data_IF_613671507491
#
_entry.id   IF_613671507491
#
_cell.length_a   1.000
_cell.length_b   1.000
_cell.length_c   1.000
_cell.angle_alpha   90.00
_cell.angle_beta   90.00
_cell.angle_gamma   90.00
#
_symmetry.space_group_name_H-M   'P 1'
#
loop_
_entity.id
_entity.type
_entity.pdbx_description
1 polymer ?
#
# COMPACT_ATOMS: atom_id res chain seq x y z
N UNK A 1 30.26 8.17 7.46
CA UNK A 1 30.66 7.48 5.78
C UNK A 1 29.89 6.35 5.61
N UNK A 2 29.48 5.64 6.70
CA UNK A 2 28.39 4.01 6.15
C UNK A 2 27.70 4.80 5.96
N UNK A 3 26.73 5.87 6.33
CA UNK A 3 25.23 6.33 6.38
C UNK A 3 25.42 7.13 5.13
N UNK A 4 26.34 7.54 4.67
CA UNK A 4 26.10 8.55 3.31
C UNK A 4 26.44 7.85 2.03
N UNK A 5 27.00 6.64 1.84
CA UNK A 5 27.52 5.44 1.19
C UNK A 5 25.79 5.02 1.14
N UNK A 6 25.49 4.24 2.23
CA UNK A 6 23.99 4.12 2.09
C UNK A 6 22.67 4.76 1.44
N UNK A 7 23.01 6.18 1.43
CA UNK A 7 21.77 7.43 0.81
C UNK A 7 22.21 7.58 -0.54
N UNK A 8 23.62 7.78 -0.95
CA UNK A 8 24.11 7.56 -2.01
C UNK A 8 23.50 6.18 -3.05
N UNK A 9 23.79 5.34 -2.05
CA UNK A 9 23.35 4.03 -3.23
C UNK A 9 21.58 4.48 -3.10
N UNK A 10 20.62 4.77 -2.59
CA UNK A 10 19.83 4.86 -2.34
C UNK A 10 19.00 5.60 -3.39
N UNK A 11 19.84 6.74 -3.39
CA UNK A 11 19.41 7.83 -4.87
C UNK A 11 19.30 6.96 -5.96
N UNK A 12 20.77 6.14 -6.03
CA UNK A 12 21.33 5.89 -7.44
C UNK A 12 20.39 5.06 -7.60
N UNK A 13 19.13 3.45 -6.77
CA UNK A 13 18.69 2.86 -7.54
C UNK A 13 17.32 3.55 -7.87
N UNK A 14 16.90 4.36 -6.71
CA UNK A 14 15.63 4.95 -6.99
C UNK A 14 15.35 6.10 -8.66
N UNK A 15 16.61 6.53 -8.79
CA UNK A 15 16.72 7.10 -10.06
C UNK A 15 16.96 5.82 -11.15
N UNK A 16 17.27 4.67 -11.10
CA UNK A 16 17.46 3.82 -12.35
C UNK A 16 15.92 3.20 -12.03
N UNK A 17 15.42 2.66 -10.70
CA UNK A 17 14.13 2.19 -11.26
C UNK A 17 13.24 3.01 -11.83
N UNK A 18 13.10 5.00 -11.26
CA UNK A 18 12.75 5.59 -12.06
C UNK A 18 12.71 5.81 -13.11
N UNK A 19 13.85 5.71 -13.82
CA UNK A 19 14.31 5.49 -15.07
C UNK A 19 13.62 4.54 -16.08
N UNK A 20 13.77 3.31 -15.57
CA UNK A 20 12.65 2.76 -15.99
C UNK A 20 11.54 2.41 -16.24
N UNK A 21 11.27 2.13 -15.34
CA UNK A 21 9.60 2.78 -14.92
C UNK A 21 8.63 4.39 -15.54
N UNK A 22 9.47 5.22 -15.64
CA UNK A 22 8.33 6.55 -16.31
C UNK A 22 8.18 5.78 -17.73
N UNK A 23 9.02 5.61 -18.61
CA UNK A 23 9.02 5.60 -19.94
C UNK A 23 7.36 4.23 -19.92
N UNK A 24 7.78 3.27 -19.06
CA UNK A 24 6.85 2.20 -19.16
C UNK A 24 5.02 3.05 -18.55
N UNK A 25 5.14 3.60 -17.33
CA UNK A 25 4.37 4.14 -16.83
C UNK A 25 3.18 5.35 -17.91
N UNK A 26 4.58 5.73 -18.68
CA UNK A 26 3.73 6.84 -19.64
C UNK A 26 3.49 5.63 -20.90
N UNK A 27 3.80 5.29 -21.30
CA UNK A 27 2.95 4.06 -22.05
C UNK A 27 1.28 3.27 -21.78
N UNK A 28 1.38 2.98 -20.72
CA UNK A 28 0.26 2.51 -20.13
C UNK A 28 -0.65 3.73 -19.76
N UNK A 29 -0.33 5.54 -19.57
CA UNK A 29 -1.26 6.54 -19.72
C UNK A 29 -1.73 6.53 -17.98
N UNK A 30 -0.30 6.59 -17.34
CA UNK A 30 -1.03 6.14 -15.95
C UNK A 30 -1.88 7.46 -15.36
N UNK A 31 -2.96 7.51 -15.16
CA UNK A 31 -4.02 8.99 -14.04
C UNK A 31 -3.82 8.57 -13.06
N UNK A 32 -3.73 9.65 -11.94
CA UNK A 32 -4.30 10.23 -11.17
C UNK A 32 -5.15 11.03 -10.50
N UNK A 33 -6.72 10.23 -10.25
CA UNK A 33 -7.85 11.12 -9.92
C UNK A 33 -7.95 11.19 -8.20
N UNK A 34 -8.06 12.55 -8.01
CA UNK A 34 -8.58 13.19 -7.02
C UNK A 34 -7.79 12.74 -5.51
N UNK A 35 -6.86 13.49 -6.42
CA UNK A 35 -5.33 13.72 -5.34
C UNK A 35 -5.57 14.78 -4.31
N UNK A 36 -6.74 15.68 -4.54
CA UNK A 36 -7.19 16.52 -3.19
C UNK A 36 -7.41 16.05 -2.35
N UNK A 37 -8.39 15.05 -2.15
CA UNK A 37 -8.96 14.14 -1.44
C UNK A 37 -7.78 13.36 -0.21
N UNK A 38 -6.27 13.53 -0.72
CA UNK A 38 -4.99 13.29 0.11
C UNK A 38 -5.53 14.47 1.94
N UNK A 39 -5.40 13.38 3.08
CA UNK A 39 -5.52 14.45 4.36
C UNK A 39 -4.21 15.02 4.51
N UNK A 40 -4.04 15.57 5.41
CA UNK A 40 -2.37 16.10 6.17
C UNK A 40 -2.35 14.79 6.89
N UNK A 41 -1.26 14.70 6.74
CA UNK A 41 -0.53 13.80 7.04
C UNK A 41 -0.26 13.22 8.63
N UNK A 42 -0.10 12.50 9.61
CA UNK A 42 0.19 11.02 8.96
C UNK A 42 -1.06 10.01 8.44
N UNK A 43 -1.67 9.30 7.65
CA UNK A 43 -2.32 8.56 6.82
C UNK A 43 -1.93 6.91 6.54
N UNK A 44 -3.18 5.98 6.80
CA UNK A 44 -2.98 5.01 6.09
C UNK A 44 -3.11 5.14 4.38
N UNK A 45 -2.99 4.37 3.59
CA UNK A 45 -3.56 4.11 2.17
C UNK A 45 -3.72 2.59 2.36
N UNK A 46 -4.91 2.73 1.86
CA UNK A 46 -5.67 1.16 1.64
C UNK A 46 -5.81 0.56 0.01
N UNK A 47 -4.82 -0.25 -0.63
CA UNK A 47 -5.05 -0.43 -2.00
C UNK A 47 -5.64 -1.55 -2.18
N UNK A 48 -6.46 -1.80 -3.43
CA UNK A 48 -6.39 -3.48 -4.00
C UNK A 48 -5.27 -4.02 -4.46
N UNK A 49 -5.27 -5.02 -4.19
CA UNK A 49 -4.09 -5.92 -4.49
C UNK A 49 -4.13 -6.78 -5.95
N UNK A 50 -3.96 -6.41 -6.92
CA UNK A 50 -4.17 -7.37 -8.42
C UNK A 50 -2.77 -7.48 -9.39
N UNK A 51 -1.56 -6.79 -8.80
CA UNK A 51 -0.57 -7.22 -9.89
C UNK A 51 0.65 -7.03 -9.00
N UNK A 52 1.84 -8.31 -9.53
CA UNK A 52 2.74 -8.10 -9.60
C UNK A 52 3.91 -6.73 -9.40
N UNK A 53 3.18 -5.66 -9.93
CA UNK A 53 3.89 -4.14 -10.21
C UNK A 53 3.25 -3.60 -9.33
N UNK A 54 2.30 -3.70 -8.84
CA UNK A 54 1.63 -2.74 -7.65
C UNK A 54 2.19 -1.82 -6.89
N UNK A 55 3.04 -2.49 -6.02
CA UNK A 55 3.87 -1.62 -5.41
C UNK A 55 4.88 -1.14 -6.08
N UNK A 56 5.48 -1.61 -6.92
CA UNK A 56 6.76 -1.23 -7.40
C UNK A 56 6.05 0.00 -8.72
N UNK A 57 4.70 0.09 -8.92
CA UNK A 57 4.32 1.35 -9.24
C UNK A 57 4.33 2.30 -8.45
N UNK A 58 3.40 1.93 -7.47
CA UNK A 58 2.92 3.04 -6.10
C UNK A 58 4.44 3.41 -5.52
N UNK A 59 5.37 2.85 -5.22
CA UNK A 59 6.21 3.42 -4.64
C UNK A 59 7.34 4.85 -5.37
N UNK A 60 7.71 4.43 -6.22
CA UNK A 60 8.33 5.70 -6.91
C UNK A 60 7.46 7.04 -7.50
N UNK A 61 5.99 5.97 -7.97
CA UNK A 61 5.08 7.33 -7.98
C UNK A 61 4.79 7.90 -6.85
N UNK A 62 4.61 7.72 -5.60
CA UNK A 62 3.74 8.37 -4.22
C UNK A 62 4.98 9.35 -3.94
N UNK A 63 6.64 8.51 -3.76
CA UNK A 63 7.73 9.42 -3.43
C UNK A 63 8.28 10.36 -3.88
N UNK A 64 7.75 10.54 -5.76
CA UNK A 64 7.80 11.80 -6.24
C UNK A 64 7.26 12.92 -6.23
N UNK A 65 5.66 12.70 -5.98
CA UNK A 65 4.83 13.58 -6.09
C UNK A 65 4.44 14.04 -4.72
N UNK A 66 4.67 13.33 -3.80
CA UNK A 66 4.41 13.74 -2.29
C UNK A 66 6.02 13.94 -1.74
N UNK A 67 7.11 13.75 -2.05
CA UNK A 67 8.38 14.19 -1.61
C UNK A 67 8.26 13.33 0.25
N UNK A 68 7.36 12.68 0.40
CA UNK A 68 7.53 11.60 1.38
C UNK A 68 7.54 10.08 1.24
N UNK A 69 7.94 9.55 1.35
CA UNK A 69 8.06 8.08 1.20
C UNK A 69 6.74 7.14 1.78
N UNK A 70 5.96 6.85 0.86
CA UNK A 70 4.86 5.94 1.19
C UNK A 70 5.52 4.61 2.06
N UNK A 71 5.39 3.82 2.77
CA UNK A 71 6.58 3.10 3.42
C UNK A 71 4.95 1.65 3.35
N UNK A 72 5.25 0.64 2.81
CA UNK A 72 4.47 -0.51 2.54
C UNK A 72 4.79 -1.12 3.80
N UNK A 73 3.84 -2.49 3.88
CA UNK A 73 3.92 -3.39 4.77
C UNK A 73 4.09 -5.17 3.68
N UNK A 74 4.76 -5.48 4.10
CA UNK A 74 5.27 -6.80 3.37
C UNK A 74 5.09 -7.80 4.22
N UNK A 75 4.95 -8.97 3.62
CA UNK A 75 5.07 -10.52 4.32
C UNK A 75 5.80 -11.00 3.87
N UNK A 76 7.15 -11.71 5.83
CA UNK A 76 7.87 -12.61 6.29
C UNK A 76 8.48 -12.64 4.62
N UNK A 77 8.13 -13.64 4.31
CA UNK A 77 8.22 -14.50 3.00
C UNK A 77 9.16 -13.62 2.22
N UNK A 78 8.97 -12.04 1.89
CA UNK A 78 9.23 -11.75 0.84
C UNK A 78 10.84 -11.34 1.46
N UNK A 79 11.22 -10.98 2.41
CA UNK A 79 12.66 -11.16 3.02
C UNK A 79 13.56 -12.04 3.00
N UNK A 80 13.00 -13.48 3.04
CA UNK A 80 13.58 -14.87 3.08
C UNK A 80 14.55 -15.15 1.86
N UNK A 81 13.89 -14.60 0.53
CA UNK A 81 15.00 -14.45 -0.66
C UNK A 81 15.53 -13.26 -1.04
N UNK A 82 17.15 -13.92 -0.98
CA UNK A 82 18.29 -12.72 -0.73
C UNK A 82 17.99 -11.93 -1.93
N UNK A 83 17.50 -11.78 -2.94
CA UNK A 83 17.47 -10.28 -3.49
C UNK A 83 16.52 -9.86 -3.28
N UNK A 84 15.36 -10.24 -3.01
CA UNK A 84 13.69 -9.52 -2.67
C UNK A 84 14.09 -8.64 -1.08
N UNK A 85 15.17 -9.58 -0.34
CA UNK A 85 15.66 -8.68 1.07
C UNK A 85 16.00 -7.32 0.65
N UNK A 86 17.09 -7.43 0.09
CA UNK A 86 17.36 -6.27 -0.15
C UNK A 86 16.96 -5.02 -1.02
N UNK A 87 15.95 -5.41 -1.58
CA UNK A 87 15.06 -4.64 -2.45
C UNK A 87 13.96 -4.12 -1.24
N UNK A 88 13.48 -4.82 -0.73
CA UNK A 88 12.71 -4.94 0.58
C UNK A 88 12.95 -3.48 1.74
N UNK A 89 14.22 -3.88 2.02
CA UNK A 89 14.82 -3.36 3.14
C UNK A 89 15.34 -1.83 2.44
N UNK A 90 15.68 -1.80 1.27
CA UNK A 90 16.01 -0.30 0.01
C UNK A 90 14.36 0.40 0.31
N UNK A 91 13.75 -0.30 -0.38
CA UNK A 91 11.81 0.12 0.18
C UNK A 91 11.55 0.63 1.25
N UNK A 92 12.34 0.25 2.34
CA UNK A 92 11.96 0.86 3.79
C UNK A 92 10.48 -0.40 3.94
N UNK A 93 10.02 -1.33 3.54
CA UNK A 93 9.08 -1.96 3.96
C UNK A 93 9.21 -2.89 5.09
N UNK A 94 8.14 -2.22 5.72
CA UNK A 94 7.72 -3.13 7.00
C UNK A 94 7.59 -4.85 6.67
N UNK A 95 8.45 -5.56 7.70
CA UNK A 95 7.96 -6.80 7.63
C UNK A 95 7.11 -7.14 8.54
N UNK A 96 6.00 -7.68 8.20
CA UNK A 96 4.86 -8.29 9.23
C UNK A 96 4.90 -10.29 8.58
N UNK A 97 5.33 -10.64 10.01
CA UNK A 97 4.45 -12.09 10.11
C UNK A 97 3.25 -12.06 10.56
N UNK A 98 2.02 -12.69 9.54
CA UNK A 98 0.62 -12.41 9.58
C UNK A 98 0.50 -13.40 10.64
N UNK A 99 0.72 -14.39 10.97
CA UNK A 99 0.52 -15.50 11.91
C UNK A 99 0.99 -14.85 13.34
N UNK A 100 2.24 -14.36 13.65
CA UNK A 100 2.13 -13.86 14.89
C UNK A 100 2.94 -12.18 14.66
N UNK A 101 1.61 -11.20 14.55
CA UNK A 101 2.53 -10.11 14.59
C UNK A 101 2.94 -9.85 15.82
N UNK A 102 3.72 -9.66 15.93
CA UNK A 102 4.68 -9.01 17.25
C UNK A 102 4.84 -7.75 17.48
N UNK A 103 5.08 -7.20 18.76
CA UNK A 103 5.82 -5.54 19.32
C UNK A 103 6.25 -5.44 18.39
N UNK A 104 7.39 -5.42 18.04
CA UNK A 104 8.34 -5.05 16.72
C UNK A 104 7.68 -4.77 15.35
N UNK A 105 6.85 -5.05 15.16
CA UNK A 105 6.38 -4.58 14.07
C UNK A 105 5.56 -3.72 14.32
N UNK A 106 4.48 -3.88 15.49
CA UNK A 106 3.27 -2.18 16.15
C UNK A 106 4.52 -1.33 15.87
N UNK A 107 5.26 -1.57 16.64
CA UNK A 107 6.84 -0.02 17.49
C UNK A 107 7.06 0.18 16.27
N UNK A 108 7.81 -0.43 15.03
CA UNK A 108 8.22 0.26 13.40
C UNK A 108 6.90 1.00 12.89
N UNK A 109 5.54 0.32 12.55
CA UNK A 109 5.10 1.00 12.58
C UNK A 109 4.20 2.29 12.86
N UNK A 110 4.15 2.59 14.18
CA UNK A 110 3.80 3.23 15.03
C UNK A 110 4.92 4.52 14.71
N UNK A 111 6.12 3.91 14.67
CA UNK A 111 7.81 5.11 14.88
C UNK A 111 7.11 5.63 13.35
N UNK A 112 6.80 5.15 12.56
CA UNK A 112 6.45 5.70 10.66
C UNK A 112 5.94 6.61 10.64
N UNK A 113 4.26 6.10 11.39
CA UNK A 113 3.21 6.89 11.07
C UNK A 113 3.62 8.47 12.16
N UNK A 114 4.47 8.23 13.36
CA UNK A 114 4.61 9.10 13.94
C UNK A 114 5.88 10.32 13.14
N UNK A 115 7.00 9.63 12.45
CA UNK A 115 7.30 10.61 11.35
C UNK A 115 6.84 11.23 10.36
N UNK A 116 5.72 11.13 10.46
CA UNK A 116 4.93 11.53 9.47
C UNK A 116 4.80 10.86 7.83
N UNK A 117 5.27 9.22 7.85
CA UNK A 117 4.97 9.01 7.19
C UNK A 117 3.78 8.44 6.53
N UNK A 118 3.22 8.18 5.78
CA UNK A 118 2.27 7.70 4.60
C UNK A 118 2.40 5.85 4.95
N UNK A 119 1.57 5.08 5.43
CA UNK A 119 1.18 3.58 5.51
C UNK A 119 0.75 3.34 4.37
N UNK A 120 1.37 2.65 3.58
CA UNK A 120 0.78 1.47 2.20
C UNK A 120 0.20 0.53 2.47
N UNK A 121 -0.84 0.04 2.51
CA UNK A 121 -1.30 -1.63 2.60
C UNK A 121 -2.31 -1.82 1.80
N UNK A 122 -1.82 -3.35 1.89
CA UNK A 122 -3.20 -3.84 0.44
C UNK A 122 -4.14 -5.06 1.94
N UNK A 123 -4.94 -4.21 2.18
CA UNK A 123 -6.33 -5.03 3.59
C UNK A 123 -6.27 -6.72 2.76
N UNK A 124 -6.30 -7.29 1.69
CA UNK A 124 -6.58 -8.53 0.99
C UNK A 124 -5.85 -9.34 1.81
N UNK A 125 -4.09 -8.54 1.93
CA UNK A 125 -3.34 -9.65 2.55
C UNK A 125 -2.29 -10.53 1.10
N UNK A 126 -3.05 -10.95 0.13
CA UNK A 126 -2.68 -11.80 -1.13
C UNK A 126 -3.17 -11.13 -1.92
N UNK A 127 -2.34 -11.08 -3.26
CA UNK A 127 -3.25 -10.83 -4.77
C UNK A 127 -3.98 -11.39 -5.18
N UNK A 128 -4.89 -11.28 -5.67
CA UNK A 128 -6.44 -11.62 -6.19
C UNK A 128 -5.43 -12.22 -7.93
N UNK A 129 -6.04 -13.83 -8.07
CA UNK A 129 -5.84 -14.00 -8.95
C UNK A 129 -6.75 -13.76 -10.26
N UNK A 130 -8.13 -13.30 -10.09
CA UNK A 130 -8.80 -12.79 -11.21
C UNK A 130 -9.02 -11.29 -11.18
N UNK A 131 -8.10 -10.95 -10.70
CA UNK A 131 -8.58 -9.49 -10.50
C UNK A 131 -9.71 -8.76 -9.63
N UNK A 132 -10.78 -9.87 -8.94
CA UNK A 132 -12.01 -9.28 -8.14
C UNK A 132 -11.05 -8.95 -6.94
N UNK A 133 -11.71 -8.17 -6.30
CA UNK A 133 -11.57 -7.81 -4.38
C UNK A 133 -11.96 -9.26 -3.65
N UNK A 134 -10.68 -9.09 -2.84
CA UNK A 134 -10.74 -10.40 -1.74
C UNK A 134 -11.09 -9.91 -0.77
N UNK A 135 -11.59 -10.99 0.31
CA UNK A 135 -11.78 -10.52 1.58
C UNK A 135 -11.27 -9.71 2.23
N UNK A 136 -10.98 -8.63 2.94
CA UNK A 136 -10.00 -7.78 3.87
C UNK A 136 -9.63 -8.10 4.95
N UNK A 137 -8.78 -7.81 5.46
CA UNK A 137 -8.01 -8.68 6.31
C UNK A 137 -8.36 -7.53 7.83
N UNK A 138 -8.46 -7.89 8.95
CA UNK A 138 -8.93 -6.63 10.24
C UNK A 138 -7.76 -6.21 10.35
N UNK A 139 -6.59 -6.01 10.35
CA UNK A 139 -5.08 -5.58 10.40
C UNK A 139 -5.52 -4.20 10.11
N UNK A 140 -6.04 -3.86 8.74
CA UNK A 140 -5.51 -2.42 8.61
C UNK A 140 -6.59 -1.79 10.11
N UNK A 141 -7.95 -2.15 10.07
CA UNK A 141 -8.88 -1.47 10.89
C UNK A 141 -8.29 -1.03 12.39
N UNK A 142 -7.46 -2.37 12.75
CA UNK A 142 -6.68 -2.26 13.50
C UNK A 142 -5.92 -1.16 13.99
N UNK A 143 -4.79 -1.73 12.90
CA UNK A 143 -3.55 -0.61 12.55
C UNK A 143 -3.88 1.43 12.56
N UNK A 144 -5.01 1.61 12.00
CA UNK A 144 -5.87 2.78 12.76
C UNK A 144 -5.95 3.65 13.45
N UNK A 145 -7.07 2.53 14.35
CA UNK A 145 -7.34 2.71 15.28
C UNK A 145 -6.48 3.05 16.80
N UNK A 146 -5.33 2.39 16.67
CA UNK A 146 -4.26 2.13 16.98
C UNK A 146 -3.34 3.03 17.34
N UNK A 147 -3.33 4.05 16.13
CA UNK A 147 -2.25 4.89 15.60
C UNK A 147 -2.98 5.64 15.65
N UNK A 148 -4.10 5.98 14.89
CA UNK A 148 -5.11 7.14 15.35
C UNK A 148 -4.94 8.11 14.26
N UNK A 149 -5.19 7.44 13.24
CA UNK A 149 -5.43 7.84 12.06
C UNK A 149 -6.20 7.45 10.71
N UNK A 150 -6.30 8.53 10.42
CA UNK A 150 -7.34 8.19 8.78
C UNK A 150 -6.93 7.13 8.02
N UNK A 151 -7.76 6.33 7.42
CA UNK A 151 -7.75 5.55 6.00
C UNK A 151 -8.14 6.25 4.70
N UNK A 152 -6.82 5.98 3.64
CA UNK A 152 -7.38 6.52 2.40
C UNK A 152 -7.83 5.44 1.48
N UNK A 153 -9.00 5.04 1.05
CA UNK A 153 -9.11 4.00 0.26
C UNK A 153 -8.86 4.47 -1.30
N UNK A 154 -8.29 3.35 -1.88
CA UNK A 154 -7.20 3.77 -3.11
C UNK A 154 -7.56 2.70 -4.13
N UNK A 155 -8.31 3.00 -5.36
CA UNK A 155 -8.96 1.91 -6.39
C UNK A 155 -7.46 1.94 -7.52
N UNK A 156 -6.52 0.77 -7.82
CA UNK A 156 -6.27 0.56 -8.89
C UNK A 156 -6.52 0.12 -9.78
N UNK A 157 -7.26 0.69 -10.60
CA UNK A 157 -7.91 0.11 -12.10
C UNK A 157 -7.06 0.11 -13.26
N UNK A 158 -7.12 -0.75 -14.06
CA UNK A 158 -6.45 -1.46 -15.10
C UNK A 158 -5.01 -2.25 -14.93
N UNK A 159 -4.36 -2.57 -13.29
CA UNK A 159 -3.32 -3.24 -13.36
C UNK A 159 -3.87 -4.51 -12.96
N UNK A 160 -4.19 -4.94 -13.14
CA UNK A 160 -4.50 -6.42 -13.10
C UNK A 160 -4.01 -7.13 -14.36
N UNK A 161 -4.12 -5.81 -15.42
CA UNK A 161 -3.64 -6.10 -16.85
C UNK A 161 -2.63 -6.55 -16.92
N UNK A 162 -1.82 -6.08 -16.46
CA UNK A 162 0.38 -5.13 -16.41
C UNK A 162 0.12 -7.11 -16.26
N UNK A 163 0.30 -6.86 -14.90
CA UNK A 163 1.14 -8.62 -14.62
C UNK A 163 0.46 -9.37 -13.56
N UNK A 164 -1.00 -9.93 -14.06
CA UNK A 164 -1.33 -10.62 -13.42
C UNK A 164 -0.54 -11.71 -12.52
N UNK A 165 -1.48 -12.31 -11.53
CA UNK A 165 -0.99 -13.75 -11.10
C UNK A 165 -0.22 -15.00 -12.31
N UNK A 166 0.42 -15.57 -11.86
CA UNK A 166 1.11 -16.40 -13.13
C UNK A 166 1.59 -15.80 -14.69
N UNK A 167 1.57 -14.71 -14.91
CA UNK A 167 2.50 -14.16 -15.72
C UNK A 167 3.66 -13.78 -15.72
N UNK A 168 4.31 -13.83 -16.57
CA UNK A 168 5.84 -13.39 -16.42
C UNK A 168 6.20 -12.32 -16.63
N UNK A 169 5.90 -11.82 -17.85
CA UNK A 169 5.96 -10.38 -19.03
C UNK A 169 4.69 -9.86 -18.57
N UNK A 170 5.16 -8.22 -18.45
CA UNK A 170 4.33 -7.34 -18.63
C UNK A 170 3.65 -6.87 -19.28
N UNK A 171 2.14 -6.31 -19.48
CA UNK A 171 1.52 -6.15 -20.68
C UNK A 171 1.60 -4.42 -20.81
N UNK A 172 1.49 -3.35 -21.56
CA UNK A 172 0.97 -2.36 -21.62
C UNK A 172 -0.49 -2.10 -21.46
N UNK A 173 -0.85 -1.20 -20.78
CA UNK A 173 -2.90 -0.84 -20.35
C UNK A 173 -2.49 0.20 -19.43
N UNK A 174 -4.02 0.78 -19.92
CA UNK A 174 -4.19 2.16 -19.15
C UNK A 174 -4.73 2.00 -17.82
N UNK A 175 -4.10 2.63 -17.26
CA UNK A 175 -4.10 2.65 -15.19
C UNK A 175 -4.28 3.81 -14.65
N UNK A 176 -5.32 3.55 -14.21
CA UNK A 176 -5.74 5.04 -13.05
C UNK A 176 -5.39 4.13 -11.67
N UNK A 177 -5.06 5.04 -10.63
CA UNK A 177 -4.91 5.48 -9.22
C UNK A 177 -5.77 6.37 -9.17
N UNK A 178 -7.28 5.60 -8.40
CA UNK A 178 -7.87 6.92 -7.67
C UNK A 178 -8.14 6.70 -6.22
N UNK A 179 -8.24 8.21 -5.69
CA UNK A 179 -8.16 8.16 -4.78
C UNK A 179 -9.34 8.80 -3.75
N UNK A 180 -9.95 7.88 -2.70
CA UNK A 180 -11.38 8.14 -2.19
C UNK A 180 -10.98 8.76 -1.43
N UNK A 181 -12.22 9.14 -0.47
CA UNK A 181 -12.31 10.54 0.83
C UNK A 181 -12.06 9.36 2.20
N UNK A 182 -11.28 10.10 2.33
CA UNK A 182 -10.63 9.41 4.18
C UNK A 182 -11.68 9.54 4.93
N UNK A 183 -11.51 7.89 5.48
CA UNK A 183 -12.21 7.03 6.37
C UNK A 183 -11.91 7.73 7.70
N UNK A 184 -12.41 8.60 8.37
CA UNK A 184 -11.85 8.74 9.56
C UNK A 184 -12.86 8.06 10.88
N UNK A 185 -12.07 7.70 11.67
CA UNK A 185 -12.30 6.43 12.60
C UNK A 185 -11.85 7.17 14.40
N UNK A 186 -12.31 8.58 14.67
CA UNK A 186 -12.04 9.44 15.57
C UNK A 186 -12.76 8.68 16.65
N UNK A 187 -14.27 8.22 16.25
CA UNK A 187 -15.01 7.87 17.48
C UNK A 187 -14.51 6.35 17.91
N UNK A 188 -13.85 6.08 17.78
CA UNK A 188 -13.59 4.42 17.85
C UNK A 188 -11.81 4.38 18.88
N UNK A 189 -11.25 5.71 18.36
CA UNK A 189 -10.03 5.73 19.04
C UNK A 189 -9.81 5.61 20.92
N UNK A 190 -8.94 5.11 21.13
CA UNK A 190 -8.86 4.40 22.47
C UNK A 190 -10.08 3.52 23.13
N UNK A 191 -11.21 3.27 22.62
CA UNK A 191 -12.26 1.64 22.64
C UNK A 191 -11.21 0.63 22.47
N UNK A 192 -11.91 -0.37 23.54
CA UNK A 192 -12.00 -2.11 23.22
C UNK A 192 -12.75 -2.41 21.92
N UNK A 193 -13.17 -2.90 20.85
CA UNK A 193 -13.70 -2.75 19.92
C UNK A 193 -14.11 -4.61 20.06
N UNK A 194 -15.20 -4.91 19.77
CA UNK A 194 -15.61 -6.29 19.25
C UNK A 194 -14.76 -6.59 17.80
N UNK A 195 -14.85 -7.89 17.77
CA UNK A 195 -14.62 -8.54 16.41
C UNK A 195 -15.72 -7.76 15.55
N UNK A 196 -16.60 -8.35 15.97
CA UNK A 196 -17.99 -7.23 14.72
C UNK A 196 -17.71 -6.12 14.43
N UNK A 197 -17.47 -5.32 15.37
CA UNK A 197 -17.57 -3.67 14.69
C UNK A 197 -15.93 -3.72 14.33
N UNK A 198 -14.49 -4.32 14.54
CA UNK A 198 -13.74 -4.35 13.24
C UNK A 198 -13.94 -4.64 12.06
N UNK A 199 -14.59 -5.81 11.59
CA UNK A 199 -15.16 -6.13 10.83
C UNK A 199 -16.38 -5.47 9.68
N UNK A 200 -17.13 -4.76 10.43
CA UNK A 200 -17.70 -3.84 9.98
C UNK A 200 -17.24 -2.95 9.27
N UNK A 201 -15.87 -2.76 10.09
CA UNK A 201 -15.22 -1.22 9.78
C UNK A 201 -14.20 -1.43 8.98
N UNK A 202 -13.61 -2.77 8.55
CA UNK A 202 -12.83 -3.46 6.98
C UNK A 202 -14.08 -3.58 6.37
N UNK A 203 -14.77 -3.76 6.33
CA UNK A 203 -15.72 -3.84 5.14
C UNK A 203 -16.26 -2.60 4.63
N UNK A 204 -16.46 -1.40 5.60
CA UNK A 204 -16.84 -0.19 5.42
C UNK A 204 -15.62 -0.01 4.40
N UNK A 205 -13.73 0.24 4.67
CA UNK A 205 -13.16 0.05 3.95
C UNK A 205 -12.65 -0.44 2.14
N UNK A 206 -13.38 -1.76 2.85
CA UNK A 206 -13.04 -2.39 1.45
C UNK A 206 -14.48 -1.82 0.13
N UNK A 207 -15.36 -1.92 0.67
CA UNK A 207 -16.61 -1.07 0.13
C UNK A 207 -16.29 -0.15 -0.75
N UNK A 208 -15.24 0.76 0.00
CA UNK A 208 -14.89 2.19 -0.79
C UNK A 208 -14.03 1.76 -1.46
N UNK A 209 -12.77 0.96 -1.31
CA UNK A 209 -12.35 0.23 -2.59
C UNK A 209 -12.59 -0.42 -3.59
N UNK A 210 -13.98 -1.19 -3.19
CA UNK A 210 -14.61 -1.96 -4.39
C UNK A 210 -15.44 -0.30 -5.49
N UNK A 211 -15.87 0.92 -4.88
CA UNK A 211 -16.59 1.62 -5.44
C UNK A 211 -15.62 2.45 -6.25
N UNK A 212 -14.15 2.76 -5.75
CA UNK A 212 -13.26 3.07 -6.41
C UNK A 212 -12.76 2.06 -7.61
N UNK A 213 -12.94 1.04 -7.58
CA UNK A 213 -12.24 -0.22 -8.68
C UNK A 213 -13.61 -0.38 -9.25
N UNK A 214 -14.71 -0.06 -9.02
CA UNK A 214 -15.96 -0.56 -9.95
C UNK A 214 -16.74 -1.82 -9.75
N UNK A 215 -16.01 -2.47 -8.44
CA UNK A 215 -16.65 -4.06 -8.33
C UNK A 215 -17.55 -3.64 -6.69
N UNK A 216 -18.32 -4.87 -6.93
CA UNK A 216 -18.74 -4.84 -5.41
C UNK A 216 -18.16 -5.98 -4.71
N UNK A 217 -18.06 -5.52 -3.41
CA UNK A 217 -17.59 -6.05 -2.66
C UNK A 217 -19.00 -7.11 -1.83
N UNK A 218 -18.55 -8.29 -1.72
CA UNK A 218 -19.62 -9.12 -1.77
C UNK A 218 -19.19 -10.22 -0.09
N UNK A 219 -18.25 -9.28 1.00
CA UNK A 219 -17.91 -10.47 1.86
C UNK A 219 -18.26 -10.14 3.35
#
# INVERSE_FOLDING_TARGET
>A
MREIIRKTKWLFMEYVVWCFMRPFLWLCQLELRNYDHLPAQPYIMAFNHVSYLDWLILYPFFNKIKKQPIIFIGKKRLFEHPLFKHFMEYARVICVDQENVNKTFLCQVRKSLKEGNILGIFPEGTRSADGRLLKGQPGITQLAIMNRVPVVPVGLNGFYNILPKGKKFPRINKLAIEIGEPIYLDQYYGKRLTEQEIESLTRLIMTQIGHLTHQEYNF
#
